data_IF_773754193970
#
_entry.id   IF_773754193970
#
_cell.length_a   1.000
_cell.length_b   1.000
_cell.length_c   1.000
_cell.angle_alpha   90.00
_cell.angle_beta   90.00
_cell.angle_gamma   90.00
#
_symmetry.space_group_name_H-M   'P 1'
#
loop_
_entity.id
_entity.type
_entity.pdbx_description
1 polymer ?
#
# COMPACT_ATOMS: atom_id res chain seq x y z
N UNK A 1 8.42 5.79 12.35
CA UNK A 1 8.19 7.17 11.25
C UNK A 1 6.65 6.52 10.72
N UNK A 2 5.61 7.44 10.92
CA UNK A 2 4.48 7.03 10.66
C UNK A 2 4.54 8.45 9.38
N UNK A 3 3.39 7.51 8.04
CA UNK A 3 3.33 7.90 7.11
C UNK A 3 1.55 7.85 6.58
N UNK A 4 1.04 9.32 5.80
CA UNK A 4 0.18 8.87 5.49
C UNK A 4 0.12 8.68 3.98
N UNK A 5 -0.32 7.95 2.87
CA UNK A 5 -0.52 7.48 1.71
C UNK A 5 -2.25 7.67 1.07
N UNK A 6 -1.49 8.02 0.26
CA UNK A 6 -2.63 7.62 -1.32
C UNK A 6 -1.75 6.95 -2.79
N UNK A 7 -2.80 5.94 -2.78
CA UNK A 7 -2.34 5.00 -4.11
C UNK A 7 -3.20 4.87 -5.21
N UNK A 8 -2.89 5.08 -6.30
CA UNK A 8 -4.23 4.65 -7.64
C UNK A 8 -3.37 3.82 -8.26
N UNK A 9 -3.82 3.01 -8.83
CA UNK A 9 -3.58 2.03 -9.53
C UNK A 9 -4.07 1.20 -11.12
N UNK A 10 -4.27 1.17 -11.93
CA UNK A 10 -4.56 0.21 -12.78
C UNK A 10 -4.19 -0.77 -13.60
N UNK A 11 -5.42 -1.63 -13.56
CA UNK A 11 -4.37 -3.06 -14.30
C UNK A 11 -5.22 -3.56 -15.38
N UNK A 12 -4.39 -2.99 -17.08
CA UNK A 12 -4.92 -2.92 -18.28
C UNK A 12 -4.66 -4.01 -19.14
N UNK A 13 -4.95 -5.17 -19.35
CA UNK A 13 -4.10 -6.54 -20.20
C UNK A 13 -3.61 -5.71 -21.19
N UNK A 14 -4.47 -4.83 -22.10
CA UNK A 14 -4.76 -4.01 -23.22
C UNK A 14 -4.48 -2.74 -22.79
N UNK A 15 -3.50 -1.98 -23.26
CA UNK A 15 -3.81 -0.48 -23.16
C UNK A 15 -4.86 0.27 -23.74
N UNK A 16 -6.14 -0.48 -24.18
CA UNK A 16 -6.76 -0.02 -24.86
C UNK A 16 -7.91 0.62 -24.34
N UNK A 17 -9.68 1.10 -24.62
CA UNK A 17 -10.41 1.28 -23.84
C UNK A 17 -10.80 1.08 -22.67
N UNK A 18 -10.47 0.13 -21.89
CA UNK A 18 -10.68 -0.16 -20.40
C UNK A 18 -9.27 0.67 -19.49
N UNK A 19 -8.57 0.81 -19.88
CA UNK A 19 -7.19 1.58 -19.04
C UNK A 19 -7.73 2.61 -18.31
N UNK A 20 -8.31 3.41 -18.99
CA UNK A 20 -9.08 4.92 -18.06
C UNK A 20 -10.63 4.63 -17.62
N UNK A 21 -10.68 3.28 -17.48
CA UNK A 21 -11.89 3.13 -16.50
C UNK A 21 -12.19 2.13 -15.30
N UNK A 22 -10.58 1.09 -15.06
CA UNK A 22 -10.74 0.97 -13.96
C UNK A 22 -9.18 1.35 -12.96
N UNK A 23 -9.64 2.46 -12.60
CA UNK A 23 -8.55 3.02 -11.94
C UNK A 23 -8.84 2.61 -10.87
N UNK A 24 -8.07 2.13 -9.73
CA UNK A 24 -8.40 1.77 -8.44
C UNK A 24 -7.65 2.04 -7.17
N UNK A 25 -8.37 3.57 -6.62
CA UNK A 25 -7.40 4.30 -5.67
C UNK A 25 -7.83 3.48 -4.18
N UNK A 26 -6.60 3.87 -3.32
CA UNK A 26 -6.73 3.31 -1.82
C UNK A 26 -5.95 4.54 -1.13
N UNK A 27 -6.17 4.77 0.15
CA UNK A 27 -5.65 5.81 1.22
C UNK A 27 -5.31 4.79 2.53
N UNK A 28 -4.29 5.67 3.32
CA UNK A 28 -3.81 4.33 4.31
C UNK A 28 -2.78 5.17 5.29
N UNK A 29 -2.40 4.41 6.04
CA UNK A 29 -1.65 4.87 7.30
C UNK A 29 -0.23 4.09 7.41
N UNK A 30 0.68 4.25 7.47
CA UNK A 30 1.82 3.50 7.64
C UNK A 30 2.70 3.73 8.85
N UNK A 31 3.05 2.95 9.48
CA UNK A 31 4.05 3.10 10.56
C UNK A 31 5.15 2.24 10.18
N UNK A 32 6.83 2.28 10.12
CA UNK A 32 7.65 1.83 10.32
C UNK A 32 8.73 2.32 12.26
N UNK A 33 8.90 1.36 12.31
CA UNK A 33 9.73 0.80 13.38
C UNK A 33 11.03 -0.26 13.27
N UNK A 34 12.19 0.79 14.01
CA UNK A 34 13.32 0.53 13.84
C UNK A 34 14.05 -0.06 15.42
N UNK A 35 14.59 -1.41 15.12
CA UNK A 35 14.86 -2.52 16.87
C UNK A 35 15.97 -2.79 16.37
N UNK A 36 17.46 -2.34 16.55
CA UNK A 36 18.69 -2.60 16.10
C UNK A 36 18.57 -2.92 14.58
N UNK A 37 18.69 -4.61 14.44
CA UNK A 37 18.29 -4.76 12.79
C UNK A 37 17.40 -5.34 12.42
N UNK A 38 16.26 -5.22 13.26
CA UNK A 38 14.39 -5.74 13.14
C UNK A 38 14.11 -4.55 12.54
N UNK A 39 13.52 -4.38 11.46
CA UNK A 39 12.57 -3.49 10.28
C UNK A 39 11.51 -4.05 10.86
N UNK A 40 10.13 -3.37 11.53
CA UNK A 40 8.85 -4.35 11.46
C UNK A 40 7.69 -2.46 10.81
N UNK A 41 6.85 -3.01 9.92
CA UNK A 41 6.23 -2.20 8.95
C UNK A 41 4.90 -2.27 9.68
N UNK A 42 3.70 -1.84 9.66
CA UNK A 42 2.38 -1.83 9.12
C UNK A 42 1.92 -1.01 8.64
N UNK A 43 0.84 -1.47 7.73
CA UNK A 43 0.20 -0.20 6.80
C UNK A 43 -0.88 -0.74 6.69
N UNK A 44 -2.51 0.36 7.29
CA UNK A 44 -3.67 0.32 7.01
C UNK A 44 -4.02 0.67 5.97
N UNK A 45 -4.39 -0.02 4.49
CA UNK A 45 -5.04 0.69 3.36
C UNK A 45 -6.49 0.91 3.59
N UNK A 46 -7.28 1.95 3.29
CA UNK A 46 -9.13 1.87 2.69
C UNK A 46 -8.77 1.89 1.48
N UNK A 47 -9.58 1.18 0.69
CA UNK A 47 -10.07 1.50 -0.90
C UNK A 47 -11.52 1.49 -0.92
N UNK A 48 -12.28 2.06 -2.12
CA UNK A 48 -13.73 1.79 -2.16
C UNK A 48 -14.61 0.85 -1.96
N UNK A 49 -13.51 -0.58 -2.32
CA UNK A 49 -13.78 -1.93 -2.55
C UNK A 49 -13.79 -3.32 -0.85
N UNK A 50 -12.86 -2.29 -0.07
CA UNK A 50 -12.72 -2.95 0.83
C UNK A 50 -11.28 -2.36 1.64
N UNK A 51 -11.35 -2.67 3.17
CA UNK A 51 -10.01 -2.54 3.88
C UNK A 51 -9.05 -3.35 4.05
N UNK A 52 -8.19 -3.14 4.01
CA UNK A 52 -6.39 -4.10 3.95
C UNK A 52 -5.41 -3.71 5.31
N UNK A 53 -4.83 -4.70 5.96
CA UNK A 53 -3.95 -4.48 7.16
C UNK A 53 -2.31 -5.18 6.49
N UNK A 54 -1.59 -4.64 5.87
CA UNK A 54 -0.23 -5.38 5.94
C UNK A 54 0.77 -5.41 6.87
N UNK A 55 0.98 -6.52 6.99
CA UNK A 55 2.66 -6.80 8.31
C UNK A 55 3.59 -6.97 7.66
N UNK A 56 4.73 -6.12 7.52
CA UNK A 56 5.95 -6.54 7.42
C UNK A 56 6.74 -7.05 8.18
N UNK A 57 7.90 -7.87 8.62
CA UNK A 57 8.95 -7.99 9.40
C UNK A 57 9.96 -8.35 8.61
N UNK A 58 11.04 -7.36 8.92
CA UNK A 58 12.65 -7.92 7.99
C UNK A 58 14.06 -7.63 9.04
N UNK A 59 14.95 -8.12 8.21
CA UNK A 59 15.99 -7.94 9.27
C UNK A 59 17.24 -6.67 8.37
N UNK A 60 17.67 -5.91 9.02
CA UNK A 60 18.86 -5.05 7.96
C UNK A 60 20.19 -5.81 8.35
N UNK A 61 21.09 -5.63 7.94
CA UNK A 61 22.06 -6.22 7.42
C UNK A 61 23.04 -5.51 7.98
#
# INVERSE_FOLDING_TARGET
QAAVFYEEGTVSPDMGSSFWKNFRNSYGLGGRFLFNSVIFRIDHGFSQEDSETTVYIGYGF
#
